data_IF_871800545725
#
_entry.id   IF_871800545725
#
_cell.length_a   1.000
_cell.length_b   1.000
_cell.length_c   1.000
_cell.angle_alpha   90.00
_cell.angle_beta   90.00
_cell.angle_gamma   90.00
#
_symmetry.space_group_name_H-M   'P 1'
#
loop_
_entity.id
_entity.type
_entity.pdbx_description
1 polymer ?
#
# COMPACT_ATOMS: atom_id res chain seq x y z
N UNK A 1 -13.71 26.36 14.50
CA UNK A 1 -13.79 25.26 13.00
C UNK A 1 -12.28 25.24 12.50
N UNK A 2 -12.01 24.02 13.01
CA UNK A 2 -10.75 23.78 12.26
C UNK A 2 -11.00 23.43 10.86
N UNK A 3 -10.15 23.97 10.14
CA UNK A 3 -10.42 24.24 8.74
C UNK A 3 -9.35 22.70 8.20
N UNK A 4 -9.88 21.45 8.26
CA UNK A 4 -9.09 20.33 7.66
C UNK A 4 -8.80 20.63 6.35
N UNK A 5 -7.42 20.72 6.22
CA UNK A 5 -6.77 21.02 5.49
C UNK A 5 -7.27 20.54 4.04
N UNK A 6 -7.58 19.03 3.65
CA UNK A 6 -8.60 18.45 3.22
C UNK A 6 -9.87 17.85 3.96
N UNK A 7 -10.74 17.39 3.01
CA UNK A 7 -12.03 17.37 3.65
C UNK A 7 -12.61 15.78 2.72
N UNK A 8 -12.34 14.96 3.74
CA UNK A 8 -12.83 13.20 2.96
C UNK A 8 -13.87 12.78 3.75
N UNK A 9 -14.95 13.65 4.28
CA UNK A 9 -15.97 13.02 4.82
C UNK A 9 -17.25 12.59 3.57
N UNK A 10 -17.59 11.24 3.93
CA UNK A 10 -18.41 10.44 3.57
C UNK A 10 -17.65 9.68 1.99
N UNK A 11 -16.17 10.03 2.25
CA UNK A 11 -15.30 8.76 1.45
C UNK A 11 -14.87 7.61 2.17
N UNK A 12 -15.21 6.87 1.19
CA UNK A 12 -14.73 5.09 1.37
C UNK A 12 -13.31 5.25 0.72
N UNK A 13 -12.61 4.72 1.93
CA UNK A 13 -11.37 4.58 1.36
C UNK A 13 -10.85 2.80 1.62
N UNK A 14 -10.19 1.89 0.54
CA UNK A 14 -9.51 1.12 1.32
C UNK A 14 -8.21 0.99 1.29
N UNK A 15 -7.16 0.73 2.83
CA UNK A 15 -5.70 0.56 2.61
C UNK A 15 -5.39 -0.74 2.74
N UNK A 16 -4.64 -1.01 1.99
CA UNK A 16 -3.80 -2.44 2.38
C UNK A 16 -2.57 -2.60 2.74
N UNK A 17 -1.84 -3.65 3.71
CA UNK A 17 -1.18 -3.62 4.40
C UNK A 17 -1.27 -2.68 5.31
N UNK A 18 -1.99 -2.70 6.07
CA UNK A 18 -2.27 -1.28 7.15
C UNK A 18 -2.74 -1.66 8.38
N UNK A 19 -2.32 -2.85 8.67
CA UNK A 19 -1.90 -3.19 10.11
C UNK A 19 -1.09 -2.67 10.70
N UNK A 20 0.18 -2.06 9.87
CA UNK A 20 1.25 -1.53 10.84
C UNK A 20 2.14 -0.27 9.59
N UNK A 21 2.93 0.29 10.26
CA UNK A 21 3.88 1.12 9.99
C UNK A 21 3.22 2.06 8.69
N UNK A 22 3.66 2.35 7.56
CA UNK A 22 3.35 2.88 6.37
C UNK A 22 1.69 3.09 6.10
N UNK A 23 1.53 1.92 6.11
CA UNK A 23 -0.28 1.50 5.90
C UNK A 23 -1.28 1.80 6.84
N UNK A 24 -0.41 1.45 8.06
CA UNK A 24 -1.14 2.19 9.72
C UNK A 24 -1.40 3.76 9.72
N UNK A 25 -0.38 4.49 9.39
CA UNK A 25 -0.34 5.72 9.15
C UNK A 25 -1.17 6.41 7.88
N UNK A 26 -1.12 6.31 7.25
CA UNK A 26 -2.30 6.42 6.19
C UNK A 26 -3.68 6.22 6.09
N UNK A 27 -4.05 5.03 7.22
CA UNK A 27 -5.22 4.53 7.44
C UNK A 27 -6.05 5.51 8.35
N UNK A 28 -4.64 6.34 9.58
CA UNK A 28 -4.92 7.00 10.67
C UNK A 28 -5.21 8.33 10.05
N UNK A 29 -4.45 8.58 9.24
CA UNK A 29 -4.58 10.28 8.00
C UNK A 29 -5.81 10.43 7.44
N UNK A 30 -5.85 9.24 6.73
CA UNK A 30 -6.88 9.08 6.22
C UNK A 30 -8.86 9.46 6.85
N UNK A 31 -8.96 8.73 7.82
CA UNK A 31 -9.70 8.73 9.03
C UNK A 31 -10.00 10.09 9.79
N UNK A 32 -8.91 10.57 10.28
CA UNK A 32 -8.51 11.89 10.72
C UNK A 32 -9.11 13.24 10.15
N UNK A 33 -9.05 12.96 8.48
CA UNK A 33 -9.56 13.78 7.33
C UNK A 33 -11.10 13.72 7.18
N UNK A 34 -11.31 12.40 8.02
CA UNK A 34 -13.57 11.95 7.20
C UNK A 34 -13.68 11.13 6.92
N UNK A 35 -12.56 10.30 6.18
CA UNK A 35 -13.17 9.11 5.87
C UNK A 35 -13.31 7.77 6.61
N UNK A 36 -14.39 6.94 5.80
CA UNK A 36 -14.28 5.35 6.58
C UNK A 36 -13.43 4.69 6.36
N UNK A 37 -12.47 4.54 6.96
CA UNK A 37 -11.19 3.35 5.99
C UNK A 37 -11.39 1.79 6.45
N UNK A 38 -11.27 1.29 5.42
CA UNK A 38 -11.12 -0.23 5.58
C UNK A 38 -9.98 -0.93 5.93
N UNK A 39 -9.37 -1.01 6.90
CA UNK A 39 -8.45 -1.46 7.58
C UNK A 39 -7.75 -2.97 6.77
N UNK A 40 -7.43 -3.22 6.10
CA UNK A 40 -6.58 -4.62 5.31
C UNK A 40 -5.57 -4.60 5.47
N UNK A 41 -5.84 -6.06 6.03
CA UNK A 41 -4.25 -6.69 5.89
C UNK A 41 -4.55 -7.95 6.11
N UNK A 42 -3.43 -9.39 5.77
CA UNK A 42 -4.10 -11.08 6.28
C UNK A 42 -4.32 -11.72 6.99
N UNK A 43 -4.18 -10.37 8.17
CA UNK A 43 -4.38 -10.88 9.43
C UNK A 43 -5.37 -10.03 10.29
N UNK A 44 -6.27 -10.22 10.65
CA UNK A 44 -7.77 -9.74 11.13
C UNK A 44 -7.40 -9.35 12.29
N UNK A 45 -6.52 -10.08 13.21
CA UNK A 45 -6.24 -9.06 14.50
C UNK A 45 -5.14 -7.58 14.62
N UNK A 46 -4.75 -7.71 13.58
CA UNK A 46 -3.80 -6.42 13.31
C UNK A 46 -4.66 -5.47 13.00
N UNK A 47 -5.41 -5.64 11.96
CA UNK A 47 -6.05 -4.78 11.47
C UNK A 47 -7.25 -4.19 12.15
N UNK A 48 -7.71 -5.05 13.34
CA UNK A 48 -8.92 -4.86 13.91
C UNK A 48 -8.09 -3.47 15.33
N UNK A 49 -7.26 -4.32 16.10
CA UNK A 49 -6.20 -2.90 16.54
C UNK A 49 -5.92 -1.61 15.90
N UNK A 50 -5.79 -1.46 14.24
CA UNK A 50 -5.98 -0.12 14.36
C UNK A 50 -6.75 0.25 13.27
N UNK A 51 -8.16 -0.63 13.52
CA UNK A 51 -9.68 -0.13 13.26
C UNK A 51 -10.01 0.55 15.22
N UNK A 52 -10.16 -0.19 15.66
CA UNK A 52 -10.30 0.05 17.33
C UNK A 52 -9.75 1.57 17.54
N UNK A 53 -8.67 1.54 16.99
CA UNK A 53 -7.15 2.55 17.67
C UNK A 53 -8.07 4.09 16.92
N UNK A 54 -8.33 3.64 15.54
CA UNK A 54 -9.05 4.63 14.72
C UNK A 54 -10.21 4.97 15.35
N UNK A 55 -10.97 4.36 15.70
CA UNK A 55 -12.12 4.60 16.56
C UNK A 55 -12.00 5.27 17.54
N UNK A 56 -11.43 5.14 18.77
CA UNK A 56 -10.75 5.77 19.94
C UNK A 56 -10.25 7.08 19.69
N UNK A 57 -9.67 7.32 18.64
CA UNK A 57 -9.50 8.77 18.27
C UNK A 57 -10.58 9.62 17.70
N UNK A 58 -11.70 8.89 17.29
CA UNK A 58 -12.54 9.91 16.89
C UNK A 58 -13.32 9.35 15.43
N UNK A 59 -12.18 8.95 15.25
CA UNK A 59 -12.80 8.48 13.16
C UNK A 59 -13.32 7.23 12.75
N UNK A 60 -13.37 6.93 11.89
CA UNK A 60 -14.64 6.13 11.13
C UNK A 60 -13.30 4.77 10.36
N UNK A 61 -13.46 3.71 11.17
CA UNK A 61 -12.95 2.27 10.45
C UNK A 61 -13.59 1.46 10.64
N UNK A 62 -12.93 -0.24 9.74
CA UNK A 62 -13.57 -1.15 9.78
C UNK A 62 -12.01 -2.23 9.42
N UNK A 63 -12.61 -3.10 9.86
CA UNK A 63 -11.15 -4.46 9.57
C UNK A 63 -11.67 -5.39 8.95
N UNK A 64 -10.46 -5.78 7.56
CA UNK A 64 -11.42 -6.93 6.56
C UNK A 64 -9.79 -7.44 6.70
N UNK A 65 -10.05 -8.82 6.65
CA UNK A 65 -8.57 -9.62 6.11
C UNK A 65 -8.67 -9.92 5.11
N UNK A 66 -7.63 -10.02 4.22
CA UNK A 66 -7.56 -9.58 2.63
C UNK A 66 -5.84 -9.76 2.40
N UNK A 67 -5.14 -11.08 1.77
CA UNK A 67 -3.80 -11.43 1.50
C UNK A 67 -4.45 -11.09 0.13
N UNK A 68 -3.99 -10.00 -0.59
CA UNK A 68 -3.37 -9.40 -1.47
C UNK A 68 -3.18 -10.31 -3.06
N UNK A 69 -2.17 -11.44 -2.86
CA UNK A 69 -1.99 -12.30 -3.36
C UNK A 69 -2.50 -13.42 -3.71
N UNK A 70 -3.99 -13.44 -3.20
CA UNK A 70 -5.17 -14.56 -3.33
C UNK A 70 -6.31 -13.78 -4.17
N UNK A 71 -6.78 -13.84 -5.46
CA UNK A 71 -7.62 -13.34 -6.16
C UNK A 71 -8.75 -13.18 -5.44
N UNK A 72 -9.29 -14.36 -4.80
CA UNK A 72 -10.57 -15.12 -4.24
C UNK A 72 -10.82 -14.03 -2.80
N UNK A 73 -9.39 -13.81 -2.13
CA UNK A 73 -9.72 -12.86 -1.06
C UNK A 73 -9.81 -11.15 -1.30
N UNK A 74 -9.23 -11.00 -2.75
CA UNK A 74 -9.58 -9.44 -3.65
C UNK A 74 -10.52 -9.51 -3.74
N UNK A 75 -11.88 -10.62 -4.17
CA UNK A 75 -13.02 -10.39 -4.45
C UNK A 75 -13.80 -10.71 -3.82
N UNK A 76 -13.44 -10.75 -2.44
CA UNK A 76 -14.44 -10.89 -1.41
C UNK A 76 -14.30 -9.32 -0.42
N UNK A 77 -12.99 -8.61 -0.41
CA UNK A 77 -13.15 -7.47 -0.10
C UNK A 77 -13.62 -6.50 -1.21
N UNK A 78 -13.69 -6.85 -2.04
CA UNK A 78 -14.65 -5.43 -2.96
C UNK A 78 -15.98 -5.90 -3.28
N UNK A 79 -16.47 -7.57 -2.83
CA UNK A 79 -18.00 -7.35 -2.57
C UNK A 79 -18.56 -7.03 -1.40
N UNK A 80 -17.30 -7.47 -0.53
CA UNK A 80 -18.14 -6.56 1.10
C UNK A 80 -18.16 -4.86 0.72
N UNK A 81 -17.56 -4.20 0.33
CA UNK A 81 -16.88 -2.57 -0.53
C UNK A 81 -18.34 -2.72 -1.42
N UNK A 82 -19.12 -3.28 -2.10
CA UNK A 82 -20.09 -2.89 -2.67
C UNK A 82 -21.40 -3.30 -1.89
N UNK A 83 -21.42 -4.90 -1.28
CA UNK A 83 -22.71 -4.55 -0.56
C UNK A 83 -22.83 -3.69 0.60
N UNK A 84 -21.92 -3.09 1.45
CA UNK A 84 -21.77 -2.77 2.92
C UNK A 84 -21.83 -1.11 2.41
N UNK A 85 -21.10 -0.80 1.68
CA UNK A 85 -20.91 0.56 1.21
C UNK A 85 -21.37 1.60 -0.17
N UNK A 86 -21.38 0.41 -1.00
CA UNK A 86 -22.13 0.89 -2.09
C UNK A 86 -20.97 1.52 -3.49
N UNK A 87 -20.03 1.92 -2.75
CA UNK A 87 -18.74 2.58 -3.39
C UNK A 87 -17.45 2.29 -3.13
N UNK A 88 -16.37 2.63 -3.63
CA UNK A 88 -14.84 2.84 -3.41
C UNK A 88 -14.46 4.44 -3.73
N UNK A 89 -13.72 5.61 -3.01
CA UNK A 89 -12.96 6.10 -3.27
C UNK A 89 -12.12 6.84 -3.70
N UNK A 90 -11.30 5.64 -2.51
CA UNK A 90 -10.12 6.09 -2.24
C UNK A 90 -9.57 4.34 -2.37
N UNK A 91 -8.52 3.80 -3.22
CA UNK A 91 -7.89 3.02 -3.08
C UNK A 91 -6.30 3.33 -3.00
N UNK A 92 -5.92 2.62 -1.50
CA UNK A 92 -3.95 2.55 -1.07
C UNK A 92 -3.29 1.14 -1.49
N UNK A 93 -3.10 0.94 -2.18
CA UNK A 93 -2.12 0.02 -2.53
C UNK A 93 -0.78 -0.08 -1.63
N UNK A 94 -0.94 -0.73 -0.85
CA UNK A 94 0.93 -0.64 0.16
C UNK A 94 0.95 -1.95 0.53
N UNK A 95 0.18 -2.98 0.33
CA UNK A 95 0.55 -4.55 1.15
C UNK A 95 1.91 -4.93 0.30
N UNK A 96 3.20 -5.16 0.51
CA UNK A 96 4.47 -5.79 0.02
C UNK A 96 5.11 -7.17 0.32
N UNK A 97 5.44 -7.56 -0.05
CA UNK A 97 6.30 -8.46 0.49
C UNK A 97 7.67 -8.64 -0.39
N UNK A 98 8.89 -8.61 0.38
CA UNK A 98 9.80 -8.84 0.05
C UNK A 98 10.88 -10.06 0.87
N UNK A 99 10.26 -11.46 0.40
CA UNK A 99 11.19 -12.29 0.91
C UNK A 99 12.36 -12.70 1.15
N UNK A 100 13.62 -12.59 0.54
CA UNK A 100 14.94 -12.97 0.21
C UNK A 100 15.76 -11.21 0.12
N UNK A 101 16.55 -11.82 0.85
CA UNK A 101 17.45 -10.25 1.16
C UNK A 101 18.94 -11.17 0.32
N UNK A 102 19.34 -10.94 -0.51
CA UNK A 102 20.86 -11.59 -1.12
C UNK A 102 21.15 -11.47 -2.58
N UNK A 103 22.26 -12.06 -3.20
CA UNK A 103 22.53 -11.66 -4.13
C UNK A 103 21.39 -12.20 -5.25
N UNK A 104 21.62 -12.02 -6.45
CA UNK A 104 20.33 -11.96 -7.59
C UNK A 104 20.31 -13.42 -8.10
N UNK A 105 21.35 -13.82 -8.21
CA UNK A 105 21.56 -14.98 -8.61
C UNK A 105 20.98 -16.26 -8.07
N UNK A 106 21.29 -15.72 -6.68
CA UNK A 106 20.73 -16.80 -5.39
C UNK A 106 19.03 -16.73 -5.17
N UNK A 107 18.46 -16.06 -5.79
CA UNK A 107 17.05 -15.76 -5.61
C UNK A 107 16.21 -16.84 -5.65
N UNK A 108 15.76 -17.41 -4.92
CA UNK A 108 14.77 -19.17 -4.59
C UNK A 108 13.99 -18.48 -5.47
N UNK A 109 13.24 -19.56 -6.24
CA UNK A 109 11.53 -19.40 -7.28
C UNK A 109 10.42 -19.18 -6.41
N UNK A 110 10.00 -19.56 -4.54
CA UNK A 110 9.13 -19.66 -4.48
C UNK A 110 9.32 -17.79 -3.66
N UNK A 111 10.61 -17.02 -3.49
CA UNK A 111 10.66 -16.43 -3.42
C UNK A 111 10.49 -14.96 -4.12
N UNK A 112 10.60 -15.77 -5.53
CA UNK A 112 10.32 -14.84 -6.98
C UNK A 112 8.51 -14.84 -6.76
N UNK A 113 8.28 -15.64 -7.13
CA UNK A 113 7.03 -15.81 -7.33
C UNK A 113 6.32 -15.35 -6.16
N UNK A 114 6.42 -15.30 -4.61
CA UNK A 114 5.46 -14.65 -3.59
C UNK A 114 5.86 -12.89 -4.01
N UNK A 115 7.28 -12.09 -4.30
CA UNK A 115 7.10 -11.53 -4.29
C UNK A 115 6.27 -10.25 -5.98
N UNK A 116 6.21 -11.48 -6.77
CA UNK A 116 5.31 -11.36 -8.10
C UNK A 116 3.87 -11.48 -7.84
N UNK A 117 2.87 -12.13 -7.13
CA UNK A 117 2.24 -12.26 -6.69
C UNK A 117 1.53 -11.54 -5.46
N UNK A 118 2.40 -10.65 -4.85
CA UNK A 118 1.46 -9.46 -3.67
C UNK A 118 2.28 -8.32 -4.18
N UNK A 119 3.32 -7.69 -4.66
CA UNK A 119 3.48 -6.65 -5.62
C UNK A 119 3.15 -6.38 -6.68
N UNK A 120 3.12 -7.51 -7.59
CA UNK A 120 2.59 -7.22 -8.86
C UNK A 120 1.11 -7.36 -9.24
N UNK A 121 0.97 -8.91 -9.22
CA UNK A 121 -0.59 -9.21 -9.34
C UNK A 121 -1.27 -8.71 -8.64
N UNK A 122 -1.36 -8.88 -7.38
CA UNK A 122 -2.28 -8.32 -6.21
C UNK A 122 -2.97 -6.26 -6.32
N UNK A 123 -1.65 -5.96 -6.55
CA UNK A 123 -1.74 -4.19 -7.20
C UNK A 123 -2.41 -4.30 -8.32
N UNK A 124 -1.87 -5.34 -9.29
CA UNK A 124 -2.58 -4.97 -10.75
C UNK A 124 -4.21 -5.37 -10.41
N UNK A 125 -4.58 -6.45 -9.57
CA UNK A 125 -6.40 -7.17 -9.37
C UNK A 125 -6.84 -6.30 -8.55
N UNK A 126 -6.18 -5.61 -7.35
CA UNK A 126 -6.62 -4.19 -6.56
C UNK A 126 -7.31 -3.36 -7.39
N UNK A 127 -6.05 -2.63 -8.01
CA UNK A 127 -6.63 -1.88 -8.84
C UNK A 127 -7.42 -1.47 -9.93
N UNK A 128 -7.30 -2.74 -10.62
CA UNK A 128 -8.69 -3.36 -11.81
C UNK A 128 -9.80 -3.35 -10.70
N UNK A 129 -10.17 -3.72 -9.77
CA UNK A 129 -11.40 -3.95 -8.98
C UNK A 129 -12.04 -2.61 -8.62
N UNK A 130 -11.58 -1.89 -7.92
CA UNK A 130 -11.35 -0.72 -7.33
C UNK A 130 -11.32 0.29 -8.30
N UNK A 131 -10.71 0.51 -9.76
CA UNK A 131 -10.80 1.34 -10.61
C UNK A 131 -12.82 1.11 -11.10
N UNK A 132 -12.76 -0.13 -11.16
CA UNK A 132 -14.10 -0.64 -11.94
C UNK A 132 -15.23 -0.39 -11.26
N UNK A 133 -15.46 -0.26 -9.51
CA UNK A 133 -15.61 0.17 -8.76
C UNK A 133 -15.83 1.92 -8.60
N UNK A 134 -15.10 2.66 -8.65
CA UNK A 134 -14.99 4.01 -8.83
C UNK A 134 -15.08 4.68 -10.35
N UNK A 135 -15.35 3.69 -11.39
CA UNK A 135 -15.84 4.02 -12.75
C UNK A 135 -17.37 4.65 -12.72
N UNK A 136 -18.00 3.13 -11.95
CA UNK A 136 -19.33 3.50 -11.80
C UNK A 136 -20.40 4.54 -10.35
N UNK A 137 -19.59 4.93 -9.77
CA UNK A 137 -19.66 6.39 -9.10
C UNK A 137 -18.83 7.35 -9.03
N UNK A 138 -18.64 7.58 -10.84
CA UNK A 138 -18.19 9.24 -10.70
C UNK A 138 -16.37 8.93 -10.45
N UNK A 139 -15.70 8.39 -10.35
CA UNK A 139 -14.49 8.57 -10.33
C UNK A 139 -14.08 7.84 -9.08
N UNK A 140 -12.42 8.22 -8.74
CA UNK A 140 -11.68 8.05 -7.83
C UNK A 140 -10.26 8.35 -7.44
N UNK A 141 -9.44 7.80 -6.71
CA UNK A 141 -8.55 8.07 -6.57
C UNK A 141 -7.35 6.91 -6.41
N UNK A 142 -6.76 6.10 -6.35
CA UNK A 142 -5.65 5.19 -6.34
C UNK A 142 -4.48 5.47 -6.19
N UNK A 143 -3.61 5.42 -4.92
CA UNK A 143 -2.55 5.42 -4.58
C UNK A 143 -1.60 4.24 -4.56
N UNK A 144 -0.66 3.50 -5.44
CA UNK A 144 0.57 2.42 -5.44
C UNK A 144 1.48 2.93 -4.93
N UNK A 145 2.19 1.92 -3.58
CA UNK A 145 3.26 2.67 -2.45
C UNK A 145 4.09 1.96 -3.31
N UNK A 146 4.86 2.81 -4.31
CA UNK A 146 5.88 2.09 -4.70
C UNK A 146 7.73 1.96 -4.48
N UNK A 147 8.41 1.90 -4.30
CA UNK A 147 9.44 2.20 -3.74
C UNK A 147 10.44 3.37 -4.63
N UNK A 148 11.68 3.91 -4.19
CA UNK A 148 12.83 4.78 -4.79
C UNK A 148 13.52 3.42 -5.30
N UNK A 149 13.49 1.81 -4.73
CA UNK A 149 14.18 0.91 -5.54
C UNK A 149 13.92 0.43 -6.82
N UNK A 150 12.37 1.30 -7.32
CA UNK A 150 11.91 1.14 -8.33
C UNK A 150 12.57 2.15 -9.53
N UNK A 151 13.42 3.13 -9.00
CA UNK A 151 14.00 3.27 -10.07
C UNK A 151 15.60 3.68 -9.92
N UNK A 152 16.04 3.04 -8.47
CA UNK A 152 17.82 2.69 -8.49
C UNK A 152 17.52 1.66 -7.64
N UNK A 153 17.87 0.82 -8.40
CA UNK A 153 17.93 -0.99 -7.76
C UNK A 153 18.74 -0.91 -6.17
N UNK A 154 18.26 -1.21 -5.62
CA UNK A 154 18.53 -1.56 -3.90
C UNK A 154 19.68 -3.03 -3.80
N UNK A 155 20.71 -3.04 -3.65
CA UNK A 155 21.87 -4.35 -3.76
C UNK A 155 21.05 -5.16 -2.67
N UNK A 156 20.81 -6.18 -2.86
CA UNK A 156 20.71 -7.64 -2.28
C UNK A 156 18.73 -7.74 -2.77
N UNK A 157 18.16 -6.63 -3.43
CA UNK A 157 16.75 -6.74 -3.23
C UNK A 157 16.32 -6.73 -4.51
N UNK A 158 17.21 -7.55 -5.52
CA UNK A 158 16.74 -7.37 -7.06
C UNK A 158 15.35 -7.36 -7.26
N UNK A 159 14.89 -8.86 -6.85
CA UNK A 159 13.21 -9.16 -7.42
C UNK A 159 12.39 -8.03 -6.99
N UNK A 160 12.59 -7.70 -5.30
CA UNK A 160 11.56 -6.47 -4.77
C UNK A 160 12.11 -5.24 -6.04
N UNK A 161 13.16 -4.86 -6.05
CA UNK A 161 13.36 -3.13 -7.26
C UNK A 161 12.67 -3.42 -8.06
N UNK A 162 12.81 -4.96 -9.24
CA UNK A 162 11.88 -5.54 -10.21
C UNK A 162 10.71 -4.58 -9.99
N UNK A 163 9.93 -5.73 -8.92
CA UNK A 163 8.15 -5.64 -8.67
C UNK A 163 8.06 -3.82 -8.36
N UNK A 164 8.75 -3.28 -7.73
CA UNK A 164 8.64 -1.55 -7.61
C UNK A 164 8.75 -0.90 -8.57
N UNK A 165 9.81 -1.48 -9.76
CA UNK A 165 9.44 -0.63 -11.01
C UNK A 165 8.35 -0.86 -11.65
N UNK A 166 7.84 -2.26 -11.84
CA UNK A 166 6.76 -2.79 -12.59
C UNK A 166 5.96 -1.76 -11.83
N UNK A 167 5.10 -1.34 -10.70
CA UNK A 167 4.22 -0.70 -9.91
C UNK A 167 4.42 0.76 -10.53
N UNK A 168 5.70 1.15 -10.83
CA UNK A 168 5.56 2.29 -11.35
C UNK A 168 5.24 2.73 -12.46
N UNK A 169 5.28 1.49 -13.96
CA UNK A 169 5.13 1.41 -15.22
C UNK A 169 3.68 1.22 -15.27
N UNK A 170 3.07 0.26 -14.41
CA UNK A 170 1.62 0.11 -14.01
C UNK A 170 0.68 0.79 -13.43
N UNK A 171 1.55 2.01 -12.71
CA UNK A 171 0.78 3.04 -11.98
C UNK A 171 0.05 4.19 -13.42
N UNK A 172 1.00 4.18 -14.19
CA UNK A 172 1.07 5.19 -15.55
C UNK A 172 0.07 4.96 -16.43
N UNK A 173 0.06 3.13 -16.96
CA UNK A 173 -0.85 2.59 -17.16
C UNK A 173 -2.30 2.52 -16.88
N UNK A 174 -2.74 2.69 -15.81
CA UNK A 174 -4.04 2.71 -15.28
C UNK A 174 -4.06 3.92 -15.07
N UNK A 175 -3.01 5.45 -14.79
CA UNK A 175 -3.75 6.64 -14.87
C UNK A 175 -3.90 7.11 -16.36
N UNK A 176 -3.46 6.46 -17.28
CA UNK A 176 -3.47 6.93 -18.48
C UNK A 176 -5.08 6.31 -19.32
N UNK A 177 -5.31 5.41 -18.54
CA UNK A 177 -6.29 4.34 -19.40
C UNK A 177 -7.63 4.54 -18.86
N UNK A 178 -7.14 4.99 -17.24
CA UNK A 178 -8.53 5.24 -16.33
C UNK A 178 -9.35 6.79 -15.68
N UNK A 179 -8.56 7.87 -16.63
CA UNK A 179 -8.52 9.21 -16.63
C UNK A 179 -10.28 9.65 -17.59
N UNK A 180 -9.92 8.36 -18.43
CA UNK A 180 -11.86 9.21 -18.83
C UNK A 180 -13.08 8.45 -18.17
N UNK A 181 -12.53 7.72 -17.01
CA UNK A 181 -13.46 7.33 -15.82
C UNK A 181 -13.29 8.62 -15.10
N UNK A 182 -12.52 9.35 -14.56
CA UNK A 182 -12.53 10.18 -13.59
C UNK A 182 -12.02 9.40 -12.48
N UNK A 183 -10.82 8.45 -12.61
CA UNK A 183 -10.19 7.83 -11.72
C UNK A 183 -8.66 8.55 -11.76
N UNK A 184 -8.03 9.03 -10.41
CA UNK A 184 -6.47 9.00 -10.68
C UNK A 184 -5.82 8.10 -10.22
N UNK A 185 -4.98 7.67 -10.66
CA UNK A 185 -3.32 6.90 -10.40
C UNK A 185 -2.70 7.73 -9.84
N UNK A 186 -1.39 7.62 -8.93
CA UNK A 186 -0.40 7.79 -8.63
C UNK A 186 0.37 6.86 -8.00
N UNK A 187 1.79 6.89 -8.08
CA UNK A 187 2.62 5.94 -7.32
C UNK A 187 3.61 7.29 -6.03
N UNK A 188 3.11 6.73 -4.48
CA UNK A 188 4.10 6.86 -3.43
C UNK A 188 5.30 6.41 -4.22
N UNK A 189 6.84 6.63 -3.62
CA UNK A 189 8.14 6.32 -3.98
C UNK A 189 8.45 6.26 -2.53
N UNK A 190 8.28 5.94 -1.28
CA UNK A 190 9.06 5.57 0.08
C UNK A 190 10.72 5.62 -0.08
N UNK A 191 11.27 6.58 0.74
CA UNK A 191 13.26 5.49 0.63
C UNK A 191 13.43 4.92 2.33
N UNK A 192 14.13 4.80 2.58
CA UNK A 192 14.54 3.86 3.82
C UNK A 192 13.42 4.61 4.95
N UNK A 193 12.58 3.70 5.25
CA UNK A 193 11.74 4.42 6.33
C UNK A 193 11.51 3.39 7.81
N UNK A 194 11.34 3.37 9.09
CA UNK A 194 12.08 2.64 9.15
C UNK A 194 10.27 2.01 10.35
N UNK A 195 10.61 0.87 9.54
CA UNK A 195 8.96 -0.16 9.47
C UNK A 195 9.58 -2.10 9.77
N UNK A 196 8.49 -2.48 10.40
CA UNK A 196 9.01 -4.09 10.78
C UNK A 196 9.48 -4.63 9.54
N UNK A 197 8.72 -4.00 8.23
CA UNK A 197 9.35 -4.43 6.97
C UNK A 197 10.94 -4.33 6.32
N UNK A 198 10.98 -3.46 6.93
CA UNK A 198 12.33 -2.85 6.43
C UNK A 198 13.30 -3.47 7.72
N UNK A 199 12.88 -4.05 8.92
CA UNK A 199 13.74 -4.75 9.80
C UNK A 199 15.16 -5.30 9.31
N UNK A 200 15.36 -5.85 8.52
CA UNK A 200 16.74 -6.84 8.28
C UNK A 200 18.23 -5.27 8.02
N UNK A 201 16.77 -4.42 7.17
CA UNK A 201 18.01 -2.98 7.02
C UNK A 201 18.67 -2.77 8.41
N UNK A 202 17.95 -2.52 9.85
CA UNK A 202 18.08 -2.10 10.45
C UNK A 202 19.16 -3.19 11.25
N UNK A 203 19.34 -4.39 11.38
CA UNK A 203 19.67 -5.01 12.17
C UNK A 203 20.81 -4.98 12.42
N UNK A 204 21.40 -4.87 11.12
CA UNK A 204 22.84 -5.03 10.46
C UNK A 204 23.39 -3.12 11.05
N UNK A 205 24.49 -3.14 11.45
CA UNK A 205 24.98 -1.70 11.56
C UNK A 205 25.38 -1.25 10.12
N UNK A 206 26.81 -2.41 9.72
CA UNK A 206 27.50 -1.57 8.25
C UNK A 206 26.30 -1.56 6.83
N UNK A 207 25.20 -2.80 6.84
CA UNK A 207 24.65 -2.47 5.82
C UNK A 207 23.29 -1.10 6.52
N UNK A 208 23.36 -1.23 7.41
CA UNK A 208 22.58 0.58 7.41
C UNK A 208 22.92 1.77 6.93
N UNK A 209 24.52 1.48 7.88
CA UNK A 209 25.67 2.85 7.62
C UNK A 209 25.66 2.72 6.34
N UNK A 210 25.66 1.73 5.19
CA UNK A 210 25.74 1.85 3.95
C UNK A 210 24.38 2.01 2.89
N UNK A 211 23.55 1.90 3.51
CA UNK A 211 21.90 2.95 3.45
C UNK A 211 21.92 4.00 3.64
N UNK A 212 22.27 4.30 4.65
CA UNK A 212 22.48 6.01 4.89
C UNK A 212 23.47 6.77 4.04
N UNK A 213 24.48 6.26 3.56
CA UNK A 213 25.35 6.97 3.09
C UNK A 213 24.69 7.23 1.25
N UNK A 214 23.92 6.73 0.75
CA UNK A 214 23.28 6.65 -0.50
C UNK A 214 21.84 7.93 -0.05
N UNK A 215 21.49 8.08 0.73
CA UNK A 215 20.79 9.22 1.58
C UNK A 215 21.29 10.43 1.48
N UNK A 216 20.82 11.24 0.66
CA UNK A 216 21.40 12.99 1.10
C UNK A 216 20.93 13.15 2.04
N UNK A 217 20.65 13.56 3.41
CA UNK A 217 19.92 13.95 4.64
C UNK A 217 20.68 12.63 5.59
N UNK A 218 21.47 11.92 5.63
CA UNK A 218 22.09 10.98 6.17
C UNK A 218 21.03 10.67 7.16
N UNK A 219 19.49 10.31 7.13
CA UNK A 219 18.96 9.70 8.06
C UNK A 219 17.88 8.70 7.51
N UNK A 220 17.07 8.02 7.89
CA UNK A 220 15.72 7.25 7.77
C UNK A 220 14.51 8.44 7.88
N UNK A 221 13.28 7.81 7.52
CA UNK A 221 12.46 8.10 7.72
C UNK A 221 11.59 7.42 8.83
N UNK A 222 10.68 8.59 9.54
CA UNK A 222 9.85 7.43 10.64
C UNK A 222 8.10 7.34 9.47
N UNK A 223 7.52 6.61 9.75
CA UNK A 223 6.29 5.94 8.57
C UNK A 223 5.26 7.55 8.83
N UNK A 224 5.13 8.38 10.36
CA UNK A 224 4.48 9.41 10.40
C UNK A 224 5.05 10.92 9.55
#
# INVERSE_FOLDING_TARGET
MSTKLFNLEGKIALVTGASRGIGEEIARLLAEQGAHVIVSSRKIDGCQAVADAIKADGGSAEAFACHVGELAQIEAVFSHIRDVHGKLDILVNNAAANPFFGHILDTPVDAFDKTVDVNLRGYFYMSVEGARLMREHGGGAIVNTASVNGLTPGEGQGVYSISKAAVISMTKSFAKECAQFNVRVNALLPGLTKTKFAGALFTNEDIYKQALSQIPMRRHAEPK
#
